data_IF_939583375614
#
_entry.id   IF_939583375614
#
_cell.length_a   1.000
_cell.length_b   1.000
_cell.length_c   1.000
_cell.angle_alpha   90.00
_cell.angle_beta   90.00
_cell.angle_gamma   90.00
#
_symmetry.space_group_name_H-M   'P 1'
#
loop_
_entity.id
_entity.type
_entity.pdbx_description
1 polymer ?
#
# COMPACT_ATOMS: atom_id res chain seq x y z
N UNK A 1 -11.13 -15.04 -25.54
CA UNK A 1 -10.96 -16.11 -24.37
C UNK A 1 -12.42 -16.46 -24.07
N UNK A 2 -13.47 -15.54 -23.71
CA UNK A 2 -14.54 -16.11 -23.23
C UNK A 2 -16.02 -16.40 -24.86
N UNK A 3 -15.75 -15.30 -25.62
CA UNK A 3 -16.62 -15.58 -26.83
C UNK A 3 -16.01 -17.08 -27.74
N UNK A 4 -14.37 -17.29 -27.36
CA UNK A 4 -14.36 -18.30 -28.14
C UNK A 4 -14.35 -19.75 -27.26
N UNK A 5 -14.72 -19.54 -25.86
CA UNK A 5 -15.59 -21.02 -25.21
C UNK A 5 -14.21 -21.76 -24.25
N UNK A 6 -13.31 -20.96 -24.54
CA UNK A 6 -11.60 -21.29 -23.91
C UNK A 6 -12.02 -20.65 -22.41
N UNK A 7 -12.99 -20.10 -21.71
CA UNK A 7 -13.10 -19.83 -20.01
C UNK A 7 -14.79 -19.84 -20.04
N UNK A 8 -15.00 -20.79 -19.11
CA UNK A 8 -16.04 -21.00 -18.67
C UNK A 8 -16.51 -19.90 -17.46
N UNK A 9 -17.13 -19.07 -17.84
CA UNK A 9 -17.21 -18.13 -16.18
C UNK A 9 -18.59 -18.40 -15.68
N UNK A 10 -18.63 -18.50 -14.21
CA UNK A 10 -19.62 -18.79 -13.05
C UNK A 10 -19.83 -17.98 -12.36
N UNK A 11 -21.09 -18.17 -12.10
CA UNK A 11 -22.16 -17.27 -11.08
C UNK A 11 -20.77 -16.59 -10.18
N UNK A 12 -20.54 -15.73 -9.61
CA UNK A 12 -19.95 -14.77 -8.58
C UNK A 12 -17.74 -15.03 -8.82
N UNK A 13 -17.84 -15.49 -10.37
CA UNK A 13 -16.58 -15.54 -10.36
C UNK A 13 -15.81 -13.73 -10.23
N UNK A 14 -14.50 -13.49 -9.87
CA UNK A 14 -14.08 -12.49 -9.93
C UNK A 14 -13.31 -12.03 -11.29
N UNK A 15 -13.34 -11.11 -11.66
CA UNK A 15 -12.27 -10.70 -12.46
C UNK A 15 -11.56 -9.42 -11.63
N UNK A 16 -10.28 -9.79 -11.70
CA UNK A 16 -9.05 -8.79 -11.06
C UNK A 16 -8.29 -7.69 -12.13
N UNK A 17 -8.27 -6.89 -12.04
CA UNK A 17 -7.29 -6.18 -13.44
C UNK A 17 -6.61 -5.14 -12.47
N UNK A 18 -5.46 -5.04 -12.82
CA UNK A 18 -4.08 -4.35 -12.11
C UNK A 18 -4.38 -2.74 -12.58
N UNK A 19 -4.20 -2.47 -11.41
CA UNK A 19 -3.72 -0.45 -11.65
C UNK A 19 -3.49 0.04 -13.01
N UNK A 20 -2.47 -0.92 -13.10
CA UNK A 20 -1.11 -0.44 -14.07
C UNK A 20 -1.98 -0.11 -15.45
N UNK A 21 -2.65 -1.39 -15.92
CA UNK A 21 -3.13 -1.36 -17.20
C UNK A 21 -4.26 -0.14 -17.38
N UNK A 22 -5.10 0.11 -16.12
CA UNK A 22 -6.38 0.73 -16.48
C UNK A 22 -5.47 2.44 -16.35
N UNK A 23 -4.47 2.83 -15.08
CA UNK A 23 -3.93 4.19 -15.31
C UNK A 23 -3.25 4.48 -16.61
N UNK A 24 -2.49 2.90 -17.28
CA UNK A 24 -2.04 3.59 -18.79
C UNK A 24 -2.86 3.57 -19.77
N UNK A 25 -4.13 2.95 -19.90
CA UNK A 25 -5.21 3.35 -20.63
C UNK A 25 -5.58 4.50 -20.47
N UNK A 26 -5.94 5.07 -19.45
CA UNK A 26 -5.94 6.79 -18.74
C UNK A 26 -4.81 8.11 -19.58
N UNK A 27 -3.80 7.15 -19.63
CA UNK A 27 -2.46 8.42 -20.09
C UNK A 27 -2.43 8.84 -18.73
N UNK A 28 -2.62 8.51 -17.63
CA UNK A 28 -2.47 8.79 -15.72
C UNK A 28 -0.97 8.90 -15.86
N UNK A 29 -0.39 9.96 -15.87
CA UNK A 29 1.22 10.06 -15.88
C UNK A 29 1.56 11.37 -15.49
N UNK A 30 2.47 11.97 -14.40
CA UNK A 30 3.10 13.02 -14.33
C UNK A 30 4.55 13.02 -14.13
N UNK A 31 4.98 14.20 -14.56
CA UNK A 31 6.60 14.34 -14.67
C UNK A 31 6.75 14.67 -12.96
N UNK A 32 8.08 14.64 -12.74
CA UNK A 32 8.84 15.02 -11.61
C UNK A 32 8.42 16.71 -11.82
N UNK A 33 9.00 17.43 -12.83
CA UNK A 33 8.22 19.00 -12.66
C UNK A 33 6.88 19.47 -12.20
N UNK A 34 5.91 18.70 -12.63
CA UNK A 34 4.70 18.72 -12.20
C UNK A 34 4.60 18.81 -10.83
N UNK A 35 4.81 17.37 -10.04
CA UNK A 35 5.23 17.54 -8.98
C UNK A 35 5.73 18.45 -8.18
N UNK A 36 7.16 19.26 -8.81
CA UNK A 36 7.59 20.44 -8.08
C UNK A 36 6.96 21.53 -8.16
N UNK A 37 6.42 21.89 -9.26
CA UNK A 37 5.33 22.60 -9.29
C UNK A 37 4.65 22.86 -8.70
N UNK A 38 3.18 21.56 -8.40
CA UNK A 38 2.37 21.42 -7.21
C UNK A 38 2.87 22.16 -5.76
N UNK A 39 3.52 21.22 -5.65
CA UNK A 39 4.47 21.72 -4.68
C UNK A 39 5.18 22.66 -3.87
N UNK A 40 5.55 23.54 -5.13
CA UNK A 40 6.27 24.83 -4.87
C UNK A 40 4.36 25.56 -5.07
N UNK A 41 3.47 25.63 -5.46
CA UNK A 41 2.37 26.05 -5.23
C UNK A 41 1.65 26.25 -3.81
N UNK A 42 1.75 24.57 -3.74
CA UNK A 42 1.14 24.06 -2.24
C UNK A 42 2.02 24.71 -1.29
N UNK A 43 3.16 24.68 -1.08
CA UNK A 43 4.10 25.20 0.06
C UNK A 43 4.87 26.55 0.10
N UNK A 44 4.62 27.35 -1.06
CA UNK A 44 5.73 28.11 -1.39
C UNK A 44 6.83 28.54 -1.19
N UNK A 45 7.39 29.17 -1.00
CA UNK A 45 8.86 29.85 -1.25
C UNK A 45 9.96 29.58 0.52
N UNK A 46 11.11 29.04 0.51
CA UNK A 46 11.50 28.55 2.03
C UNK A 46 11.85 27.10 2.36
N UNK A 47 11.98 26.78 3.63
CA UNK A 47 12.21 25.77 3.82
C UNK A 47 11.00 24.87 4.15
N UNK A 48 11.26 23.22 3.51
CA UNK A 48 10.31 22.51 3.62
C UNK A 48 10.72 21.62 4.39
N UNK A 49 9.86 20.79 5.59
CA UNK A 49 10.36 19.93 6.25
C UNK A 49 9.32 18.59 5.53
N UNK A 50 9.95 17.54 5.50
CA UNK A 50 9.64 16.07 5.42
C UNK A 50 9.62 15.03 6.40
N UNK A 51 8.12 14.28 6.69
CA UNK A 51 8.37 13.48 7.66
C UNK A 51 8.12 11.91 7.05
N UNK A 52 9.16 11.12 7.85
CA UNK A 52 8.88 9.67 7.71
C UNK A 52 8.20 9.25 6.25
N UNK A 53 9.41 9.39 5.04
CA UNK A 53 8.83 8.84 3.82
C UNK A 53 9.40 7.40 4.27
N UNK A 54 8.81 6.23 3.72
CA UNK A 54 9.13 4.94 3.67
C UNK A 54 10.61 4.61 2.92
N UNK A 55 11.36 3.79 3.10
CA UNK A 55 12.49 3.54 2.33
C UNK A 55 12.46 2.87 1.37
N UNK A 56 12.41 3.62 0.11
CA UNK A 56 12.29 3.29 -1.07
C UNK A 56 12.93 3.74 -2.54
N UNK A 57 13.34 3.16 -2.61
CA UNK A 57 14.46 3.05 -4.51
C UNK A 57 13.45 3.37 -5.68
N UNK A 58 12.51 2.86 -5.51
CA UNK A 58 11.56 3.17 -7.16
C UNK A 58 10.25 3.95 -6.74
N UNK A 59 9.51 3.99 -5.81
CA UNK A 59 8.16 4.67 -5.59
C UNK A 59 8.70 6.24 -4.80
N UNK A 60 9.07 6.78 -3.29
CA UNK A 60 8.96 7.73 -2.89
C UNK A 60 10.28 8.50 -3.33
N UNK A 61 11.63 8.10 -4.11
CA UNK A 61 12.42 8.26 -4.61
C UNK A 61 12.35 9.56 -5.72
N UNK A 62 11.08 8.83 -6.17
CA UNK A 62 11.12 10.15 -7.39
C UNK A 62 10.18 11.07 -7.07
N UNK A 63 9.18 10.76 -6.09
CA UNK A 63 8.05 11.65 -5.32
C UNK A 63 9.02 12.60 -5.02
N UNK A 64 10.11 12.05 -4.31
CA UNK A 64 10.90 12.90 -3.07
C UNK A 64 12.10 13.88 -4.57
N UNK A 65 12.21 13.64 -5.63
CA UNK A 65 13.14 14.28 -6.52
C UNK A 65 12.45 15.16 -7.00
N UNK A 66 10.79 15.44 -7.26
CA UNK A 66 9.91 16.00 -7.25
C UNK A 66 9.49 17.33 -6.25
N UNK A 67 9.94 16.75 -5.07
CA UNK A 67 9.57 17.81 -3.97
C UNK A 67 10.67 18.24 -3.71
N UNK A 68 12.26 17.74 -3.51
CA UNK A 68 13.21 18.46 -4.05
C UNK A 68 13.09 19.85 -4.72
N UNK A 69 13.23 19.67 -6.37
CA UNK A 69 12.83 20.46 -7.03
C UNK A 69 12.09 21.36 -6.70
N UNK A 70 10.84 21.34 -6.27
CA UNK A 70 9.84 22.25 -5.71
C UNK A 70 9.97 23.17 -4.65
N UNK A 71 11.41 23.08 -3.59
CA UNK A 71 11.69 23.45 -2.71
C UNK A 71 13.56 24.32 -2.81
N UNK A 72 12.62 25.39 -1.83
CA UNK A 72 14.26 26.32 -1.78
C UNK A 72 15.26 25.52 -1.13
N UNK A 73 14.96 24.90 0.54
CA UNK A 73 15.57 23.90 1.21
C UNK A 73 14.83 22.58 1.62
N UNK A 74 15.15 21.78 1.81
CA UNK A 74 14.79 20.56 2.21
C UNK A 74 15.27 20.07 3.73
N UNK A 75 14.55 20.04 4.58
CA UNK A 75 14.87 18.70 5.86
C UNK A 75 14.29 17.34 5.83
N UNK A 76 14.91 16.51 5.67
CA UNK A 76 13.82 15.22 5.62
C UNK A 76 14.07 14.29 6.90
N UNK A 77 13.17 14.54 7.94
CA UNK A 77 13.12 13.48 9.18
C UNK A 77 12.85 11.93 8.85
N UNK A 78 13.66 11.06 9.28
CA UNK A 78 13.80 9.79 9.05
C UNK A 78 13.13 9.22 10.03
N UNK A 79 12.55 7.91 10.32
CA UNK A 79 12.61 6.87 11.40
C UNK A 79 13.67 5.89 11.82
N UNK A 80 13.80 5.78 12.78
CA UNK A 80 14.89 4.60 12.94
C UNK A 80 14.19 3.98 14.04
N UNK A 81 14.59 2.21 14.16
CA UNK A 81 15.34 1.53 13.10
C UNK A 81 15.01 1.35 11.77
N UNK A 82 12.93 1.37 11.83
CA UNK A 82 12.80 1.04 10.61
C UNK A 82 11.81 2.26 10.15
N UNK A 83 11.06 2.16 9.02
CA UNK A 83 10.13 3.07 8.49
C UNK A 83 9.13 2.77 9.13
N UNK A 84 8.21 3.31 8.59
CA UNK A 84 6.71 2.68 9.26
C UNK A 84 5.62 1.40 8.76
N UNK A 85 6.73 1.27 7.22
CA UNK A 85 6.20 -0.28 6.89
C UNK A 85 7.20 -1.56 7.60
N UNK A 86 8.06 -1.57 7.88
CA UNK A 86 9.27 -2.10 8.91
C UNK A 86 10.07 -2.24 8.17
N UNK A 87 10.76 -1.22 7.34
CA UNK A 87 11.79 -1.32 6.21
C UNK A 87 13.17 -1.56 7.19
N UNK A 88 14.22 -1.74 7.44
CA UNK A 88 15.24 -1.39 8.12
C UNK A 88 16.08 -0.21 7.89
N UNK A 89 16.40 1.11 8.16
CA UNK A 89 17.31 2.20 7.96
C UNK A 89 18.17 1.39 8.62
N UNK A 90 18.53 0.82 10.06
CA UNK A 90 19.67 0.21 10.05
C UNK A 90 19.47 -1.15 11.09
N UNK A 91 20.18 -1.83 12.01
CA UNK A 91 19.93 -3.27 12.24
C UNK A 91 19.28 -2.91 13.77
N UNK A 92 18.14 -3.49 14.33
CA UNK A 92 18.67 -3.19 16.02
C UNK A 92 19.68 -3.15 17.13
N UNK A 93 20.28 -4.31 16.70
CA UNK A 93 21.49 -4.97 17.30
C UNK A 93 22.63 -4.21 17.04
N UNK A 94 22.63 -3.89 16.08
CA UNK A 94 23.67 -2.55 16.17
C UNK A 94 23.48 -1.31 16.78
N UNK A 95 22.68 -0.84 17.06
CA UNK A 95 21.83 0.13 17.96
C UNK A 95 22.33 -0.44 19.41
N UNK A 96 21.61 -1.65 19.83
CA UNK A 96 21.63 -1.75 21.02
C UNK A 96 23.38 -2.33 22.10
N UNK A 97 24.38 -2.83 20.53
CA UNK A 97 25.30 -2.44 20.57
C UNK A 97 26.36 -1.44 21.10
N UNK A 98 25.74 -0.21 20.19
CA UNK A 98 26.36 1.27 20.60
C UNK A 98 25.11 1.84 22.41
N UNK A 99 24.58 0.80 22.85
CA UNK A 99 23.74 1.63 23.94
C UNK A 99 22.69 2.28 23.43
N UNK A 100 22.03 2.13 22.16
CA UNK A 100 21.14 2.90 22.24
C UNK A 100 19.75 1.68 22.34
N UNK A 101 19.25 2.14 23.73
CA UNK A 101 18.31 1.24 24.14
C UNK A 101 16.48 1.38 24.08
N UNK A 102 16.75 3.23 23.55
CA UNK A 102 15.36 3.32 23.46
C UNK A 102 15.66 4.46 22.05
N UNK A 103 14.57 4.76 20.97
CA UNK A 103 14.38 5.48 19.90
C UNK A 103 14.15 7.06 20.22
N UNK A 104 14.12 7.70 21.33
CA UNK A 104 13.70 8.85 21.65
C UNK A 104 14.75 10.20 21.45
N UNK A 105 15.56 9.95 21.24
CA UNK A 105 17.05 10.77 20.81
C UNK A 105 16.74 11.18 18.96
N UNK A 106 16.86 12.23 18.87
CA UNK A 106 17.51 12.76 17.58
C UNK A 106 18.64 13.06 17.31
N UNK A 107 19.09 12.42 16.16
CA UNK A 107 19.99 12.42 15.50
C UNK A 107 20.43 13.79 14.52
N UNK A 108 21.42 14.36 14.17
CA UNK A 108 21.93 14.72 12.75
C UNK A 108 22.49 13.57 11.85
N UNK A 109 22.64 13.67 10.50
CA UNK A 109 22.88 12.55 9.93
C UNK A 109 24.68 12.33 9.99
N UNK A 110 25.12 13.31 10.45
CA UNK A 110 26.77 13.11 10.61
C UNK A 110 26.95 12.46 12.38
N UNK A 111 26.14 12.94 13.54
CA UNK A 111 25.87 12.01 14.86
C UNK A 111 25.24 10.73 14.48
N UNK A 112 24.66 10.38 13.66
CA UNK A 112 24.37 9.15 13.08
C UNK A 112 25.01 8.39 12.72
N UNK A 113 25.75 8.60 11.85
CA UNK A 113 26.66 7.82 10.98
C UNK A 113 28.32 7.86 12.34
N UNK A 114 28.66 8.51 13.02
CA UNK A 114 29.62 8.68 13.98
C UNK A 114 29.29 7.73 14.76
N UNK A 115 27.71 7.66 15.36
CA UNK A 115 27.41 6.28 16.16
C UNK A 115 27.50 4.95 15.49
N UNK A 116 26.55 4.82 14.33
CA UNK A 116 26.74 3.49 14.18
C UNK A 116 27.51 3.28 12.36
N UNK A 117 27.95 3.87 12.34
CA UNK A 117 29.24 3.65 11.12
C UNK A 117 28.22 3.84 9.92
N UNK A 118 28.87 3.33 9.04
CA UNK A 118 27.97 2.78 7.34
C UNK A 118 27.13 2.01 7.24
N UNK A 119 26.09 2.46 6.90
CA UNK A 119 24.22 1.39 6.99
C UNK A 119 24.49 1.00 5.55
N UNK A 120 23.91 -0.03 5.27
CA UNK A 120 23.74 -1.15 4.07
C UNK A 120 22.35 -1.54 4.34
N UNK A 121 21.48 -1.36 3.61
CA UNK A 121 20.32 -2.19 3.99
C UNK A 121 20.66 -3.74 3.50
N UNK A 122 20.32 -4.79 4.06
CA UNK A 122 20.83 -5.80 4.02
C UNK A 122 20.27 -6.88 2.36
N UNK A 123 19.07 -6.59 2.18
CA UNK A 123 18.29 -6.85 0.88
C UNK A 123 19.23 -5.89 -0.69
N UNK A 124 18.90 -4.55 -0.28
CA UNK A 124 19.28 -3.74 -1.24
C UNK A 124 21.04 -2.72 -1.73
N UNK A 125 21.83 -3.57 -0.72
CA UNK A 125 22.73 -2.76 -0.30
C UNK A 125 23.11 -1.54 -0.47
N UNK A 126 21.99 -0.37 -0.12
CA UNK A 126 21.57 0.55 -0.39
C UNK A 126 21.82 1.48 1.01
N UNK A 127 22.73 2.28 1.57
CA UNK A 127 22.39 3.84 2.42
C UNK A 127 21.44 4.40 1.79
N UNK A 128 20.01 4.30 2.46
CA UNK A 128 19.03 5.17 2.23
C UNK A 128 19.47 6.85 2.48
N UNK A 129 20.27 6.90 3.62
CA UNK A 129 20.29 8.71 4.03
C UNK A 129 21.51 8.60 2.57
N UNK A 130 21.93 8.13 2.63
CA UNK A 130 22.88 9.06 1.40
C UNK A 130 22.43 9.13 -0.21
N UNK A 131 21.21 8.20 -0.67
CA UNK A 131 20.53 8.08 -1.54
C UNK A 131 19.35 9.44 -2.10
N UNK A 132 18.84 9.77 -0.33
CA UNK A 132 17.94 10.71 -0.32
C UNK A 132 18.69 11.81 -0.33
N UNK A 133 19.82 11.75 0.21
CA UNK A 133 20.64 13.07 -0.11
C UNK A 133 21.44 13.21 -1.36
N UNK A 134 21.62 12.09 -2.25
CA UNK A 134 21.96 12.49 -3.15
C UNK A 134 20.69 13.24 -4.14
N UNK A 135 19.53 12.44 -3.97
CA UNK A 135 18.44 13.39 -5.00
C UNK A 135 17.76 14.79 -4.76
N UNK A 136 18.16 14.91 -3.73
CA UNK A 136 17.76 15.96 -2.81
C UNK A 136 19.21 17.59 -3.03
N UNK A 137 20.34 17.07 -3.25
CA UNK A 137 21.54 17.81 -3.60
C UNK A 137 21.92 19.04 -2.35
N UNK A 138 22.48 20.06 -2.23
CA UNK A 138 23.46 20.72 -1.66
C UNK A 138 22.59 21.36 -0.38
N UNK A 139 21.03 21.44 -1.13
CA UNK A 139 20.01 22.72 0.05
C UNK A 139 19.25 21.31 1.21
N UNK A 140 19.45 20.05 0.91
CA UNK A 140 18.85 19.53 2.16
C UNK A 140 19.82 18.96 2.89
N UNK A 141 19.23 18.63 4.02
CA UNK A 141 19.55 18.03 5.81
C UNK A 141 18.44 17.13 5.91
N UNK A 142 19.57 15.89 6.54
CA UNK A 142 18.77 14.71 7.10
C UNK A 142 18.65 14.77 8.42
N UNK A 143 17.74 14.64 9.48
CA UNK A 143 17.77 14.00 10.54
C UNK A 143 17.29 12.52 10.76
N UNK A 144 16.96 12.27 12.28
CA UNK A 144 16.59 10.98 12.41
C UNK A 144 16.16 11.07 14.08
N UNK A 145 14.45 10.80 13.82
CA UNK A 145 13.80 11.01 14.88
C UNK A 145 12.51 10.38 14.75
N UNK A 146 12.06 9.72 15.80
CA UNK A 146 10.31 9.34 15.78
C UNK A 146 9.47 10.03 16.50
N UNK A 147 9.75 11.30 17.16
CA UNK A 147 8.88 12.31 17.20
C UNK A 147 8.59 13.25 16.28
N UNK A 148 7.39 13.01 15.34
CA UNK A 148 7.30 13.98 13.74
C UNK A 148 7.36 15.40 14.03
N UNK A 149 7.06 16.02 16.08
CA UNK A 149 7.07 17.44 16.10
C UNK A 149 8.78 17.90 16.07
N UNK A 150 10.03 16.71 16.22
CA UNK A 150 10.86 17.41 15.63
C UNK A 150 11.02 18.70 14.68
N UNK A 151 11.10 18.04 13.71
CA UNK A 151 10.52 19.02 12.58
C UNK A 151 10.51 20.20 12.50
N UNK A 152 9.72 20.79 14.02
CA UNK A 152 8.92 22.15 13.59
C UNK A 152 9.63 22.48 14.59
N UNK A 153 11.29 22.02 14.87
CA UNK A 153 12.48 23.09 15.13
C UNK A 153 13.36 23.33 14.05
N UNK A 154 13.02 23.71 12.77
CA UNK A 154 13.54 23.47 11.64
C UNK A 154 12.54 24.61 10.65
N UNK A 155 11.47 23.79 10.64
CA UNK A 155 10.04 24.58 9.83
C UNK A 155 8.78 24.41 10.43
N UNK A 156 7.73 25.61 10.10
CA UNK A 156 6.71 25.18 10.06
C UNK A 156 6.08 24.55 8.53
N UNK A 157 6.22 24.44 7.80
CA UNK A 157 5.83 23.99 6.80
C UNK A 157 6.21 22.83 6.25
N UNK A 158 5.35 21.36 6.53
CA UNK A 158 5.83 20.22 6.57
C UNK A 158 4.81 19.58 5.72
N UNK A 159 5.65 18.58 4.95
CA UNK A 159 4.90 16.97 4.01
C UNK A 159 5.11 15.89 4.84
N UNK A 160 3.76 15.31 5.49
CA UNK A 160 4.22 14.29 6.22
C UNK A 160 4.05 12.83 4.73
N UNK A 161 4.99 12.39 4.74
CA UNK A 161 4.83 11.46 3.58
C UNK A 161 4.95 10.03 3.92
N UNK A 162 4.49 9.74 5.19
CA UNK A 162 4.09 8.60 6.02
C UNK A 162 2.92 7.86 4.99
N UNK A 163 2.69 6.95 5.34
CA UNK A 163 1.91 6.10 4.30
C UNK A 163 0.52 6.29 5.20
N UNK A 164 0.33 5.12 6.19
CA UNK A 164 -0.83 5.09 7.16
C UNK A 164 -1.63 6.22 8.22
N UNK A 165 0.09 6.85 8.55
CA UNK A 165 -0.11 7.41 9.93
C UNK A 165 -0.32 9.09 9.64
N UNK A 166 -0.06 9.26 7.89
CA UNK A 166 -0.11 10.83 7.96
C UNK A 166 -1.50 11.72 7.70
N UNK A 167 -2.29 11.28 7.86
CA UNK A 167 -3.29 12.47 8.64
C UNK A 167 -3.38 12.57 10.21
N UNK A 168 -3.12 11.47 11.31
CA UNK A 168 -2.78 11.83 12.24
C UNK A 168 -1.41 12.46 12.32
N UNK A 169 -0.53 12.73 11.81
CA UNK A 169 0.57 13.74 11.90
C UNK A 169 0.75 14.68 11.20
N UNK A 170 0.08 15.00 10.33
CA UNK A 170 -0.37 16.40 10.00
C UNK A 170 -1.51 16.89 11.03
N UNK A 171 -2.52 16.77 11.34
CA UNK A 171 -3.08 16.94 12.82
C UNK A 171 -2.45 17.34 14.02
N UNK A 172 -1.81 16.75 14.59
CA UNK A 172 -0.78 16.88 15.20
C UNK A 172 0.42 17.60 15.22
N UNK A 173 0.53 18.26 14.16
CA UNK A 173 1.54 19.00 13.60
C UNK A 173 1.08 20.02 13.50
N UNK A 174 -0.09 20.52 13.17
CA UNK A 174 -0.90 21.45 13.23
C UNK A 174 -1.38 22.10 14.22
N UNK A 175 -1.58 21.25 15.52
CA UNK A 175 -2.02 21.36 17.19
C UNK A 175 -0.65 22.17 17.56
N UNK A 176 0.74 21.29 16.97
CA UNK A 176 1.76 21.83 17.74
C UNK A 176 2.50 23.31 17.06
N UNK A 177 1.93 24.12 16.35
CA UNK A 177 2.40 25.19 15.84
C UNK A 177 2.75 25.03 14.37
N UNK A 178 2.76 24.01 13.64
CA UNK A 178 2.61 24.09 11.70
C UNK A 178 2.10 25.11 11.62
N UNK A 179 2.41 26.18 10.19
CA UNK A 179 1.58 26.49 9.68
C UNK A 179 1.18 26.10 8.47
N UNK A 180 1.72 25.12 8.27
CA UNK A 180 0.92 24.64 7.03
C UNK A 180 1.28 22.95 6.72
N UNK A 181 0.64 22.11 6.39
CA UNK A 181 0.74 20.95 6.57
C UNK A 181 -0.05 19.88 5.27
N UNK A 182 0.74 19.40 4.27
CA UNK A 182 0.50 18.70 3.51
C UNK A 182 0.76 17.01 3.57
N UNK A 183 -0.61 16.49 2.74
CA UNK A 183 0.31 14.81 2.83
C UNK A 183 0.54 14.38 1.64
N UNK A 184 0.89 13.12 1.32
CA UNK A 184 1.31 12.83 -0.42
C UNK A 184 -0.03 12.86 -1.38
N UNK A 185 -0.95 12.10 -0.92
CA UNK A 185 -2.58 12.30 -1.15
C UNK A 185 -2.86 13.65 -1.42
N UNK A 186 -2.25 14.82 -0.97
CA UNK A 186 -2.62 16.39 -1.70
C UNK A 186 -1.59 16.95 -2.55
N UNK A 187 -0.30 15.98 -2.83
CA UNK A 187 0.47 16.40 -3.97
C UNK A 187 -0.26 15.71 -5.38
N UNK A 188 -0.12 16.27 -6.14
CA UNK A 188 -1.61 16.09 -7.57
C UNK A 188 -2.69 15.46 -7.06
N UNK A 189 -2.90 15.76 -6.73
CA UNK A 189 -4.57 15.49 -6.40
C UNK A 189 -5.82 16.43 -7.50
N UNK A 190 -4.86 17.30 -8.26
CA UNK A 190 -5.61 17.80 -9.33
C UNK A 190 -4.44 18.05 -10.38
N UNK A 191 -5.01 17.80 -11.85
CA UNK A 191 -4.01 18.55 -13.01
C UNK A 191 -3.24 19.41 -12.85
N UNK A 192 -1.87 19.61 -12.50
CA UNK A 192 -0.64 20.22 -13.14
C UNK A 192 -0.64 20.63 -14.45
N UNK A 193 -0.71 21.80 -15.21
CA UNK A 193 -0.27 22.34 -16.63
C UNK A 193 -0.76 20.31 -17.37
N UNK A 194 -2.30 20.21 -17.08
CA UNK A 194 -2.60 19.03 -17.90
C UNK A 194 -1.98 17.52 -17.72
N UNK A 195 -1.26 17.55 -16.49
CA UNK A 195 -0.78 16.15 -15.94
C UNK A 195 -1.50 14.95 -15.51
N UNK A 196 -1.21 14.09 -15.40
CA UNK A 196 -1.91 13.03 -14.71
C UNK A 196 -1.93 13.71 -13.31
N UNK A 197 -3.34 12.91 -12.86
CA UNK A 197 -3.43 13.30 -11.00
C UNK A 197 -4.56 12.47 -10.42
N UNK A 198 -4.61 11.72 -9.33
CA UNK A 198 -5.74 11.26 -8.25
C UNK A 198 -6.44 11.63 -7.56
N UNK A 199 -7.32 12.31 -7.06
CA UNK A 199 -8.40 13.10 -6.50
C UNK A 199 -8.29 12.79 -5.24
N UNK A 200 -8.33 11.43 -4.65
CA UNK A 200 -7.95 10.53 -3.75
C UNK A 200 -7.10 10.24 -3.10
N UNK A 201 -5.87 9.79 -4.08
CA UNK A 201 -4.61 9.44 -3.60
C UNK A 201 -3.67 10.26 -4.11
N UNK A 202 -3.31 11.08 -4.74
CA UNK A 202 -2.43 12.13 -5.06
C UNK A 202 -1.62 11.42 -6.17
N UNK A 203 -0.45 11.13 -5.46
CA UNK A 203 0.91 10.78 -5.68
C UNK A 203 1.31 9.07 -4.79
N UNK A 204 0.32 9.30 -3.83
CA UNK A 204 0.57 7.86 -3.14
C UNK A 204 0.06 6.51 -4.21
N UNK A 205 0.24 5.43 -4.05
CA UNK A 205 0.51 4.32 -4.96
C UNK A 205 1.23 4.72 -6.28
N UNK A 206 1.81 5.50 -6.39
CA UNK A 206 2.22 5.81 -7.64
C UNK A 206 3.71 5.24 -7.86
N UNK A 207 3.95 4.77 -9.35
CA UNK A 207 4.96 3.85 -9.76
C UNK A 207 6.13 4.78 -10.37
N UNK A 208 7.52 4.40 -10.75
CA UNK A 208 8.13 4.66 -11.79
C UNK A 208 8.06 4.14 -12.90
N UNK A 209 7.58 5.37 -13.94
CA UNK A 209 7.29 4.84 -15.64
C UNK A 209 8.75 5.30 -15.92
N UNK A 210 9.91 6.53 -15.89
CA UNK A 210 11.09 6.42 -16.19
C UNK A 210 11.76 7.57 -15.18
N UNK A 211 12.80 7.84 -15.51
CA UNK A 211 13.86 8.65 -14.43
C UNK A 211 13.01 10.00 -13.93
N UNK A 212 12.21 10.64 -14.33
CA UNK A 212 11.53 12.27 -15.07
C UNK A 212 9.91 11.37 -14.57
N UNK A 213 9.24 10.35 -15.12
CA UNK A 213 7.68 10.38 -15.12
C UNK A 213 7.40 9.39 -14.10
N UNK A 214 5.95 9.42 -13.27
CA UNK A 214 5.23 8.56 -12.55
C UNK A 214 4.25 7.80 -12.99
N UNK A 215 3.82 6.90 -13.01
CA UNK A 215 2.54 6.44 -13.36
C UNK A 215 2.01 6.83 -11.75
N UNK A 216 0.52 7.69 -11.63
CA UNK A 216 -0.18 7.56 -10.89
C UNK A 216 -1.04 6.43 -10.43
N UNK A 217 -2.23 5.95 -9.49
CA UNK A 217 -3.23 5.77 -9.94
C UNK A 217 -4.52 5.81 -10.64
N UNK A 218 -4.77 4.95 -11.27
CA UNK A 218 -5.98 5.12 -12.11
C UNK A 218 -7.54 5.84 -11.58
N UNK A 219 -7.85 7.03 -12.12
CA UNK A 219 -9.16 7.59 -11.98
C UNK A 219 -10.16 6.90 -12.09
N UNK A 220 -11.42 7.01 -11.45
CA UNK A 220 -12.91 6.70 -12.17
C UNK A 220 -12.64 4.95 -12.26
N UNK A 221 -11.92 4.51 -11.04
CA UNK A 221 -12.17 3.66 -11.03
C UNK A 221 -13.27 2.66 -10.85
N UNK A 222 -14.38 3.51 -10.19
CA UNK A 222 -15.53 2.88 -9.43
C UNK A 222 -16.68 2.85 -10.94
N UNK A 223 -16.15 3.81 -11.63
CA UNK A 223 -17.03 3.85 -13.15
C UNK A 223 -16.31 2.43 -14.15
N UNK A 224 -15.19 2.28 -13.75
CA UNK A 224 -14.65 1.29 -14.59
C UNK A 224 -14.88 -0.20 -14.29
N UNK A 225 -14.98 -0.42 -13.18
CA UNK A 225 -15.12 -1.50 -12.59
C UNK A 225 -16.73 -2.19 -12.30
N UNK A 226 -17.65 -1.61 -12.60
CA UNK A 226 -19.32 -1.31 -12.93
C UNK A 226 -19.53 -1.76 -14.04
N UNK A 227 -18.76 -0.84 -15.38
CA UNK A 227 -18.61 -0.86 -16.76
C UNK A 227 -18.25 -2.79 -17.45
N UNK A 228 -17.19 -2.51 -16.62
CA UNK A 228 -16.41 -3.85 -16.73
C UNK A 228 -17.42 -5.09 -16.90
N UNK A 229 -18.21 -5.15 -14.82
CA UNK A 229 -19.09 -5.95 -14.68
C UNK A 229 -20.10 -5.94 -15.66
N UNK A 230 -20.41 -5.02 -15.89
CA UNK A 230 -22.04 -4.58 -17.07
C UNK A 230 -21.55 -5.68 -17.99
N UNK A 231 -20.18 -5.13 -18.97
CA UNK A 231 -19.92 -5.84 -20.30
C UNK A 231 -19.62 -7.45 -19.94
N UNK A 232 -19.25 -8.10 -18.99
CA UNK A 232 -18.53 -8.92 -18.62
C UNK A 232 -20.04 -10.14 -18.85
N UNK A 233 -21.05 -9.44 -18.02
CA UNK A 233 -22.24 -9.77 -17.99
C UNK A 233 -23.51 -10.17 -19.21
N UNK A 234 -23.38 -9.11 -20.08
CA UNK A 234 -24.09 -8.72 -21.33
C UNK A 234 -22.77 -9.86 -22.34
N UNK A 235 -21.76 -10.30 -22.20
CA UNK A 235 -20.92 -11.50 -22.87
C UNK A 235 -21.19 -12.88 -22.59
N UNK A 236 -21.21 -12.92 -21.24
CA UNK A 236 -21.67 -14.38 -20.71
C UNK A 236 -22.80 -14.73 -19.88
N UNK A 237 -23.60 -14.23 -19.89
CA UNK A 237 -25.11 -14.22 -19.43
C UNK A 237 -24.97 -14.61 -17.89
N UNK A 238 -23.72 -14.59 -17.24
CA UNK A 238 -23.14 -14.63 -15.93
C UNK A 238 -23.09 -13.70 -14.78
N UNK A 239 -23.55 -13.19 -13.64
CA UNK A 239 -23.01 -12.30 -12.98
C UNK A 239 -22.02 -12.61 -12.14
N UNK A 240 -20.64 -11.43 -12.56
CA UNK A 240 -19.39 -11.83 -12.00
C UNK A 240 -19.12 -10.62 -11.12
N UNK A 241 -18.12 -10.65 -10.35
CA UNK A 241 -17.61 -9.45 -9.64
C UNK A 241 -16.33 -9.12 -10.10
N UNK A 242 -16.04 -7.65 -10.38
CA UNK A 242 -14.92 -6.88 -10.82
C UNK A 242 -14.01 -6.28 -9.77
N UNK A 243 -12.56 -5.73 -9.38
CA UNK A 243 -12.20 -5.44 -8.93
C UNK A 243 -11.09 -4.84 -9.68
N UNK A 244 -10.34 -3.68 -9.30
CA UNK A 244 -8.99 -3.00 -9.76
C UNK A 244 -8.14 -3.38 -8.47
N UNK A 245 -6.95 -4.21 -8.68
CA UNK A 245 -5.76 -4.20 -7.77
C UNK A 245 -4.52 -3.49 -8.15
N UNK A 246 -3.84 -3.26 -7.01
CA UNK A 246 -3.08 -2.62 -6.48
C UNK A 246 -1.78 -3.81 -5.76
N UNK A 247 -0.55 -3.74 -5.60
CA UNK A 247 0.17 -3.87 -5.04
C UNK A 247 0.05 -4.56 -3.77
N UNK A 248 0.09 -5.99 -3.71
CA UNK A 248 -0.43 -6.83 -2.35
C UNK A 248 0.75 -6.50 -1.69
N UNK A 249 0.34 -6.89 -0.37
CA UNK A 249 1.56 -7.32 0.86
C UNK A 249 1.97 -8.64 0.93
N UNK A 250 2.99 -8.46 1.16
CA UNK A 250 4.69 -9.15 1.12
C UNK A 250 5.53 -9.31 1.68
N UNK A 251 6.42 -10.24 1.91
CA UNK A 251 7.30 -9.46 2.85
C UNK A 251 8.81 -10.29 2.01
N UNK A 252 10.00 -9.60 1.59
CA UNK A 252 10.72 -10.51 0.82
C UNK A 252 11.37 -11.64 1.95
N UNK A 253 11.78 -12.67 1.53
CA UNK A 253 12.27 -14.01 2.82
C UNK A 253 13.65 -13.34 2.92
N UNK A 254 14.46 -12.66 2.19
CA UNK A 254 16.04 -12.57 2.53
C UNK A 254 15.65 -11.20 3.57
N UNK A 255 15.33 -10.01 2.89
CA UNK A 255 15.83 -8.55 3.51
C UNK A 255 14.94 -8.49 4.31
N UNK A 256 13.63 -9.59 4.54
CA UNK A 256 12.43 -8.61 5.52
C UNK A 256 12.01 -7.31 5.06
N UNK A 257 12.12 -6.83 3.88
CA UNK A 257 11.31 -5.99 3.57
C UNK A 257 10.10 -6.60 3.10
N UNK A 258 8.97 -5.21 3.54
CA UNK A 258 7.85 -5.04 2.94
C UNK A 258 8.07 -4.50 1.39
N UNK A 259 8.01 -5.56 0.64
CA UNK A 259 7.65 -5.08 -1.03
C UNK A 259 6.70 -3.72 -1.20
N UNK A 260 5.93 -3.30 -0.21
CA UNK A 260 4.82 -2.83 -0.25
C UNK A 260 4.78 -1.37 0.10
N UNK A 261 4.35 -0.48 -0.44
CA UNK A 261 4.18 0.91 -0.42
C UNK A 261 2.43 1.36 -0.27
N UNK A 262 1.61 0.20 -0.84
CA UNK A 262 0.39 1.21 -1.55
C UNK A 262 -0.36 1.40 -0.02
N UNK A 263 -1.24 2.62 0.53
CA UNK A 263 -2.23 2.24 1.08
C UNK A 263 -3.44 1.71 0.64
N UNK A 264 -3.61 1.27 -0.25
CA UNK A 264 -4.78 0.86 -0.77
C UNK A 264 -4.56 -0.27 -1.87
N UNK A 265 -4.87 -1.43 -1.48
CA UNK A 265 -4.87 -2.99 -2.08
C UNK A 265 -5.59 -2.96 -3.35
N UNK A 266 -7.04 -2.93 -3.13
CA UNK A 266 -8.25 -2.46 -4.12
C UNK A 266 -8.51 -0.74 -4.25
N UNK A 267 -8.21 0.06 -5.00
CA UNK A 267 -8.95 0.95 -5.28
C UNK A 267 -10.56 1.16 -5.83
N UNK A 268 -10.43 0.34 -5.92
CA UNK A 268 -12.11 -0.29 -6.88
C UNK A 268 -12.64 -1.67 -7.02
N UNK A 269 -14.13 -1.76 -6.46
CA UNK A 269 -14.68 -3.01 -6.51
C UNK A 269 -16.03 -2.80 -6.82
N UNK A 270 -16.75 -3.98 -7.18
CA UNK A 270 -18.57 -3.85 -7.35
C UNK A 270 -18.82 -4.56 -6.05
N UNK A 271 -20.17 -4.07 -6.09
CA UNK A 271 -20.80 -4.25 -4.52
C UNK A 271 -20.83 -5.55 -3.53
N UNK A 272 -20.45 -7.13 -4.54
CA UNK A 272 -20.63 -8.05 -4.28
C UNK A 272 -19.18 -8.80 -3.17
N UNK A 273 -18.44 -7.66 -3.57
CA UNK A 273 -16.53 -8.08 -3.05
C UNK A 273 -16.62 -6.82 -1.87
N UNK A 274 -18.26 -6.31 -1.15
CA UNK A 274 -18.16 -5.65 0.04
C UNK A 274 -17.68 -6.42 1.15
N UNK A 275 -17.30 -6.07 2.16
CA UNK A 275 -17.05 -6.86 3.82
C UNK A 275 -15.93 -7.85 3.85
N UNK A 276 -16.31 -8.79 4.73
CA UNK A 276 -15.27 -9.47 5.52
C UNK A 276 -16.12 -11.05 5.39
N UNK A 277 -14.99 -11.91 4.82
CA UNK A 277 -15.35 -13.60 5.42
C UNK A 277 -16.44 -13.67 6.60
N UNK A 278 -16.81 -14.39 6.69
CA UNK A 278 -17.93 -14.73 7.39
C UNK A 278 -18.01 -16.53 7.80
N UNK A 279 -16.65 -16.92 7.96
CA UNK A 279 -16.19 -18.61 8.10
C UNK A 279 -16.06 -19.11 9.43
N UNK A 280 -16.82 -20.43 9.46
CA UNK A 280 -16.30 -21.24 10.41
C UNK A 280 -15.19 -21.92 10.19
N UNK A 281 -14.16 -21.61 10.96
CA UNK A 281 -13.18 -22.89 11.46
C UNK A 281 -13.16 -24.36 11.88
N UNK A 282 -13.39 -25.06 10.57
CA UNK A 282 -13.36 -26.31 10.43
C UNK A 282 -12.62 -27.26 11.35
N UNK A 283 -11.27 -27.06 11.64
CA UNK A 283 -10.91 -27.73 12.70
C UNK A 283 -11.68 -27.56 14.09
N UNK A 284 -11.52 -25.97 14.42
CA UNK A 284 -12.71 -25.84 15.59
C UNK A 284 -13.97 -26.54 15.50
N UNK A 285 -14.46 -26.86 14.78
CA UNK A 285 -16.02 -27.78 14.70
C UNK A 285 -15.49 -29.07 14.85
N UNK A 286 -14.67 -30.03 13.99
CA UNK A 286 -14.09 -30.98 14.40
C UNK A 286 -13.51 -31.71 15.57
N UNK A 287 -12.68 -30.45 16.34
CA UNK A 287 -12.95 -30.58 17.50
C UNK A 287 -13.34 -30.57 18.97
N UNK A 288 -14.36 -30.04 18.64
CA UNK A 288 -15.71 -29.01 19.41
C UNK A 288 -17.05 -29.68 19.21
N UNK A 289 -17.32 -29.97 18.09
CA UNK A 289 -18.62 -30.22 18.00
C UNK A 289 -18.97 -31.65 17.23
N UNK A 290 -17.99 -32.32 16.57
CA UNK A 290 -18.43 -33.42 15.47
C UNK A 290 -17.97 -34.52 16.47
N UNK A 291 -17.18 -34.41 17.20
CA UNK A 291 -16.74 -35.41 18.28
C UNK A 291 -15.91 -36.92 17.93
N UNK A 292 -16.95 -38.02 18.01
CA UNK A 292 -16.17 -38.95 17.56
C UNK A 292 -16.24 -39.29 16.13
N UNK A 293 -17.45 -38.51 15.18
CA UNK A 293 -17.73 -38.88 14.04
C UNK A 293 -16.68 -39.14 13.11
N UNK A 294 -16.86 -39.94 12.06
CA UNK A 294 -15.73 -40.18 10.99
C UNK A 294 -16.79 -40.35 9.75
N UNK A 295 -15.97 -40.16 8.57
CA UNK A 295 -16.24 -40.37 7.08
C UNK A 295 -17.78 -39.64 7.10
N UNK A 296 -18.62 -40.22 6.20
CA UNK A 296 -19.75 -39.46 5.55
C UNK A 296 -20.77 -39.17 6.75
N UNK A 297 -20.72 -39.38 8.08
CA UNK A 297 -21.22 -38.74 8.89
C UNK A 297 -20.94 -37.46 9.57
N UNK A 298 -19.55 -37.37 9.61
CA UNK A 298 -18.84 -36.06 10.39
C UNK A 298 -18.92 -34.88 8.44
N UNK A 299 -18.67 -35.75 7.99
CA UNK A 299 -18.81 -34.85 6.42
C UNK A 299 -20.18 -34.23 6.51
N UNK A 300 -21.23 -34.72 6.54
CA UNK A 300 -22.85 -33.95 7.12
C UNK A 300 -23.07 -33.46 7.76
N UNK A 301 -22.45 -33.46 8.87
CA UNK A 301 -22.99 -32.56 10.48
C UNK A 301 -22.00 -31.80 9.81
N UNK A 302 -20.47 -31.51 9.13
CA UNK A 302 -19.89 -30.43 8.80
C UNK A 302 -20.77 -29.42 7.96
N UNK A 303 -21.13 -30.47 7.14
CA UNK A 303 -22.06 -29.62 5.97
C UNK A 303 -23.18 -28.63 6.63
N UNK A 304 -24.10 -29.08 7.37
CA UNK A 304 -25.27 -28.73 7.94
C UNK A 304 -24.98 -27.34 9.07
N UNK A 305 -23.75 -28.04 9.93
CA UNK A 305 -23.60 -26.78 10.67
C UNK A 305 -22.76 -25.57 9.95
N UNK A 306 -22.48 -25.57 8.41
CA UNK A 306 -22.11 -24.80 7.71
C UNK A 306 -23.38 -23.72 7.32
N UNK A 307 -24.32 -25.15 6.72
CA UNK A 307 -25.68 -24.20 6.62
C UNK A 307 -26.36 -23.46 7.84
N UNK A 308 -26.50 -23.68 8.45
CA UNK A 308 -27.03 -23.36 10.02
C UNK A 308 -25.88 -22.22 10.64
N UNK A 309 -25.19 -21.23 9.69
CA UNK A 309 -23.98 -20.72 10.78
C UNK A 309 -24.86 -19.09 10.79
N UNK A 310 -24.19 -18.85 11.81
CA UNK A 310 -25.05 -17.24 11.73
C UNK A 310 -24.19 -16.36 10.62
N UNK A 311 -25.32 -15.57 10.51
CA UNK A 311 -24.88 -14.19 9.35
C UNK A 311 -23.84 -13.44 10.24
N UNK A 312 -23.88 -13.48 11.60
CA UNK A 312 -22.23 -12.70 12.13
C UNK A 312 -21.59 -13.92 13.02
N UNK A 313 -20.87 -13.99 12.91
CA UNK A 313 -19.31 -15.30 13.79
C UNK A 313 -18.70 -14.15 14.29
N UNK A 314 -18.64 -12.81 14.31
CA UNK A 314 -17.68 -12.01 15.21
C UNK A 314 -17.54 -12.36 16.62
N UNK A 315 -16.49 -12.49 17.23
CA UNK A 315 -16.21 -12.86 18.28
C UNK A 315 -16.99 -14.15 18.76
N UNK A 316 -16.91 -15.21 18.29
CA UNK A 316 -17.72 -16.72 18.72
C UNK A 316 -16.60 -17.30 18.32
N UNK A 317 -16.26 -18.62 19.36
CA UNK A 317 -15.15 -19.38 19.55
C UNK A 317 -15.10 -20.18 17.47
N UNK A 318 -16.20 -20.43 17.33
CA UNK A 318 -16.30 -21.27 16.18
C UNK A 318 -15.72 -20.35 14.85
N UNK A 319 -15.20 -18.98 14.73
CA UNK A 319 -14.39 -17.95 13.89
C UNK A 319 -13.16 -17.66 14.68
N UNK A 320 -12.77 -18.73 15.56
CA UNK A 320 -11.39 -17.54 16.27
C UNK A 320 -10.43 -18.28 15.42
N UNK A 321 -9.39 -17.33 14.90
CA UNK A 321 -8.43 -17.99 14.06
C UNK A 321 -8.53 -17.65 12.39
N UNK A 322 -9.79 -17.38 11.68
CA UNK A 322 -9.95 -16.78 10.43
C UNK A 322 -9.53 -15.26 10.05
N UNK A 323 -9.33 -15.20 9.25
CA UNK A 323 -8.59 -14.04 8.74
C UNK A 323 -9.60 -12.68 8.71
N UNK A 324 -9.08 -11.53 9.84
CA UNK A 324 -10.09 -10.56 9.81
C UNK A 324 -10.02 -9.37 8.87
N UNK A 325 -9.80 -9.86 7.38
CA UNK A 325 -9.36 -8.84 6.50
C UNK A 325 -10.57 -8.71 5.20
N UNK A 326 -10.90 -7.52 4.54
CA UNK A 326 -11.78 -7.24 4.16
C UNK A 326 -11.72 -8.40 2.61
N UNK A 327 -12.48 -8.69 1.95
CA UNK A 327 -12.70 -9.21 0.65
C UNK A 327 -11.56 -8.81 -0.34
N UNK A 328 -11.68 -7.27 -0.71
CA UNK A 328 -11.01 -6.83 -1.21
C UNK A 328 -9.66 -6.94 -1.28
N UNK A 329 -8.84 -6.84 0.21
CA UNK A 329 -7.90 -7.35 0.69
C UNK A 329 -6.73 -8.26 0.18
N UNK A 330 -7.93 -9.21 0.70
CA UNK A 330 -7.21 -11.19 0.40
C UNK A 330 -7.35 -10.98 -1.10
N UNK A 331 -8.24 -10.83 -2.55
CA UNK A 331 -8.26 -10.96 -3.09
C UNK A 331 -7.19 -10.25 -4.23
N UNK A 332 -7.42 -8.96 -3.49
CA UNK A 332 -6.10 -7.81 -4.23
C UNK A 332 -4.58 -8.62 -3.95
N UNK A 333 -4.71 -8.82 -2.81
CA UNK A 333 -2.93 -9.48 -2.68
C UNK A 333 -2.80 -10.93 -3.16
N UNK A 334 -4.36 -11.56 -3.40
CA UNK A 334 -3.95 -12.81 -4.00
C UNK A 334 -4.27 -12.45 -5.81
N UNK A 335 -4.79 -11.41 -6.28
CA UNK A 335 -4.20 -11.07 -7.47
C UNK A 335 -2.93 -10.79 -7.98
N UNK A 336 -2.79 -10.13 -7.46
CA UNK A 336 -1.35 -9.61 -7.03
C UNK A 336 -0.03 -10.45 -7.05
N UNK A 337 -0.23 -11.68 -5.89
CA UNK A 337 1.06 -12.55 -5.84
C UNK A 337 0.53 -13.53 -7.40
N UNK A 338 -0.15 -13.92 -8.09
CA UNK A 338 -0.54 -14.50 -8.78
C UNK A 338 -0.14 -13.86 -10.57
N UNK A 339 -0.46 -12.85 -10.60
CA UNK A 339 -0.29 -12.19 -11.33
C UNK A 339 1.35 -12.16 -11.61
N UNK A 340 1.58 -12.29 -13.17
CA UNK A 340 3.28 -11.70 -14.26
C UNK A 340 3.13 -10.65 -14.15
N UNK A 341 4.43 -9.64 -13.06
CA UNK A 341 4.42 -8.25 -13.43
C UNK A 341 5.63 -8.37 -14.69
N UNK A 342 6.75 -9.34 -14.41
CA UNK A 342 7.98 -9.64 -15.04
C UNK A 342 7.44 -10.52 -16.55
N UNK A 343 8.06 -10.92 -16.87
CA UNK A 343 8.03 -11.77 -18.05
C UNK A 343 6.57 -12.97 -18.53
N UNK A 344 5.95 -12.61 -17.59
CA UNK A 344 4.70 -13.49 -17.72
C UNK A 344 3.55 -12.28 -18.24
N UNK A 345 3.54 -10.93 -18.18
CA UNK A 345 2.68 -10.00 -18.46
C UNK A 345 1.33 -10.14 -18.32
N UNK A 346 0.88 -11.05 -16.97
CA UNK A 346 -0.10 -10.77 -17.02
C UNK A 346 -1.36 -10.38 -16.27
N UNK A 347 -2.00 -9.25 -16.87
CA UNK A 347 -2.46 -8.15 -16.27
C UNK A 347 -3.51 -8.14 -15.54
N UNK A 348 -4.70 -9.08 -15.95
CA UNK A 348 -5.56 -9.87 -15.67
C UNK A 348 -5.93 -11.13 -14.76
N UNK A 349 -6.60 -11.04 -14.33
CA UNK A 349 -6.82 -12.50 -13.24
C UNK A 349 -7.89 -12.85 -12.95
N UNK A 350 -8.51 -14.14 -13.42
CA UNK A 350 -9.49 -14.75 -13.13
C UNK A 350 -9.78 -16.02 -11.66
N UNK A 351 -10.16 -15.97 -10.93
CA UNK A 351 -10.61 -16.22 -9.44
C UNK A 351 -11.98 -16.44 -9.33
N UNK A 352 -12.29 -18.05 -9.33
CA UNK A 352 -13.31 -18.89 -9.67
C UNK A 352 -13.36 -19.67 -8.12
N UNK A 353 -14.50 -19.76 -8.03
CA UNK A 353 -14.78 -20.56 -6.72
C UNK A 353 -14.39 -19.89 -5.46
N UNK A 354 -13.99 -18.45 -5.40
CA UNK A 354 -13.91 -18.15 -4.15
C UNK A 354 -14.56 -18.10 -3.05
N UNK A 355 -16.00 -17.42 -3.52
CA UNK A 355 -17.23 -17.62 -2.48
C UNK A 355 -17.51 -19.07 -1.99
N UNK A 356 -17.18 -20.04 -2.83
CA UNK A 356 -17.79 -21.50 -2.73
C UNK A 356 -17.33 -22.27 -1.10
N UNK A 357 -18.07 -23.36 -0.34
CA UNK A 357 -17.47 -23.29 1.00
C UNK A 357 -18.07 -25.22 0.47
N UNK A 358 -17.39 -25.46 1.65
CA UNK A 358 -17.31 -26.90 2.03
C UNK A 358 -18.49 -27.74 1.47
N UNK A 359 -19.40 -27.07 1.94
CA UNK A 359 -21.37 -27.54 1.78
C UNK A 359 -21.67 -27.42 0.42
N UNK A 360 -20.75 -26.65 -0.15
CA UNK A 360 -21.41 -26.50 -1.80
C UNK A 360 -20.63 -27.97 -2.82
N UNK A 361 -19.78 -28.84 -2.20
CA UNK A 361 -19.01 -29.77 -2.80
C UNK A 361 -19.69 -30.64 -2.16
#
# INVERSE_FOLDING_TARGET
AVKEGKIKLKDRDIVAVTEAVVAKSQGNFATVDDIAKDVREKMGEGTVGVIFPILSRNRFSNILKGIARGCDNLIIQLSYPFDEVGNPLVSIDKLYEKGVTNFNKTYTEKQFYKLVGKIEHPFTGLDYIDVYKKICGENCRIILSNDPTTILKYTKKVISADIHSRHRNKDLLLKRGAKKVITLDEILNHSINGSGYNEEFGVLGSNLSTDEKLKLFPRDTKTFVKQLQKRLCEVSGVKMECMVYGDGAFKDPVGGIWELADPVVSPAYTSGLTGTPNEIKLKYVADNQIGDLKGKAAEEAIKEIINKKSKNLKNQNVSLGTTPRRYTDLLGSLADLTSGSGDKGTPIVLITGYFNNYADE
#
